data_IF_204436775507
#
_entry.id   IF_204436775507
#
_cell.length_a   1.000
_cell.length_b   1.000
_cell.length_c   1.000
_cell.angle_alpha   90.00
_cell.angle_beta   90.00
_cell.angle_gamma   90.00
#
_symmetry.space_group_name_H-M   'P 1'
#
loop_
_entity.id
_entity.type
_entity.pdbx_description
1 polymer ?
#
# COMPACT_ATOMS: atom_id res chain seq x y z
N UNK A 1 20.19 7.06 11.92
CA UNK A 1 18.93 5.82 11.95
C UNK A 1 17.78 6.50 11.22
N UNK A 2 17.67 5.74 10.16
CA UNK A 2 16.72 5.92 9.40
C UNK A 2 15.57 4.87 9.50
N UNK A 3 14.30 5.44 9.05
CA UNK A 3 12.94 4.83 9.18
C UNK A 3 12.39 4.66 7.78
N UNK A 4 12.39 3.21 7.73
CA UNK A 4 11.34 3.30 6.02
C UNK A 4 9.75 3.06 5.94
N UNK A 5 9.34 3.90 5.21
CA UNK A 5 7.80 3.96 5.34
C UNK A 5 7.09 3.38 4.20
N UNK A 6 6.21 2.19 4.06
CA UNK A 6 5.94 1.77 3.00
C UNK A 6 4.93 1.42 3.23
N UNK A 7 3.54 1.85 1.97
CA UNK A 7 2.17 1.48 2.10
C UNK A 7 2.24 0.03 1.38
N UNK A 8 1.65 -0.97 2.22
CA UNK A 8 1.53 -2.27 1.93
C UNK A 8 0.26 -2.74 1.18
N UNK A 9 0.42 -3.05 -0.24
CA UNK A 9 -0.24 -3.14 -1.36
C UNK A 9 -0.78 -2.37 -1.65
N UNK A 10 -0.18 -0.75 -2.45
CA UNK A 10 -0.56 0.38 -2.08
C UNK A 10 -2.10 0.75 -2.93
N UNK A 11 -1.88 0.29 -3.88
CA UNK A 11 -2.62 0.52 -4.95
C UNK A 11 -3.58 0.08 -4.84
N UNK A 12 -3.77 -1.65 -4.52
CA UNK A 12 -4.99 -2.14 -4.04
C UNK A 12 -5.86 -1.33 -2.42
N UNK A 13 -5.07 -1.06 -1.77
CA UNK A 13 -5.37 -0.44 -0.11
C UNK A 13 -6.17 0.53 -0.59
N UNK A 14 -5.63 1.52 -1.49
CA UNK A 14 -5.99 3.31 -2.11
C UNK A 14 -7.48 3.10 -2.70
N UNK A 15 -7.84 2.29 -3.30
CA UNK A 15 -9.29 1.33 -3.66
C UNK A 15 -10.37 0.95 -2.99
N UNK A 16 -10.00 0.24 -1.80
CA UNK A 16 -10.99 0.07 -0.49
C UNK A 16 -10.72 0.89 0.31
N UNK A 17 -9.98 1.87 0.26
CA UNK A 17 -10.38 3.10 1.24
C UNK A 17 -12.08 3.42 1.13
N UNK A 18 -11.86 3.86 -0.55
CA UNK A 18 -13.62 4.65 -0.97
C UNK A 18 -14.18 3.80 -1.41
N UNK A 19 -14.10 2.42 -1.27
CA UNK A 19 -14.89 1.65 -1.33
C UNK A 19 -14.52 0.40 -0.65
N UNK A 20 -15.18 0.50 0.95
CA UNK A 20 -15.11 -0.56 2.00
C UNK A 20 -15.69 -1.94 1.45
N UNK A 21 -16.58 -1.96 0.80
CA UNK A 21 -17.34 -3.56 -0.06
C UNK A 21 -15.86 -4.16 -0.39
N UNK A 22 -14.74 -3.30 -0.79
CA UNK A 22 -14.17 -4.38 -1.28
C UNK A 22 -12.78 -5.19 -0.38
N UNK A 23 -12.99 -4.52 0.95
CA UNK A 23 -12.02 -4.53 2.09
C UNK A 23 -12.13 -6.44 2.28
N UNK A 24 -10.96 -6.85 2.49
CA UNK A 24 -11.13 -8.72 3.13
C UNK A 24 -11.41 -9.57 1.49
N UNK A 25 -11.63 -8.54 0.32
CA UNK A 25 -11.95 -9.36 -0.98
C UNK A 25 -10.11 -9.68 -2.04
N UNK A 26 -10.57 -10.66 -2.76
CA UNK A 26 -9.46 -10.68 -3.53
C UNK A 26 -9.49 -10.03 -4.73
N UNK A 27 -8.29 -8.83 -4.77
CA UNK A 27 -8.46 -7.73 -4.98
C UNK A 27 -7.08 -7.63 -6.32
N UNK A 28 -7.12 -7.25 -7.16
CA UNK A 28 -6.00 -7.13 -7.82
C UNK A 28 -6.04 -5.65 -8.44
N UNK A 29 -5.41 -4.50 -8.45
CA UNK A 29 -4.88 -3.48 -9.68
C UNK A 29 -4.11 -3.90 -10.90
N UNK A 30 -4.59 -3.92 -11.83
CA UNK A 30 -4.24 -3.96 -13.17
C UNK A 30 -3.25 -2.82 -13.66
N UNK A 31 -2.07 -3.41 -14.27
CA UNK A 31 -1.34 -2.33 -15.35
C UNK A 31 -2.07 -1.36 -16.29
N UNK A 32 -1.53 -0.12 -16.58
CA UNK A 32 -1.93 0.90 -17.33
C UNK A 32 -2.67 0.36 -18.47
N UNK A 33 -2.38 -0.66 -18.92
CA UNK A 33 -2.87 -1.48 -20.43
C UNK A 33 -3.89 -3.00 -20.09
N UNK A 34 -4.49 -3.07 -18.56
CA UNK A 34 -4.92 -4.13 -18.18
C UNK A 34 -4.34 -5.26 -18.67
N UNK A 35 -3.27 -5.40 -19.25
CA UNK A 35 -2.16 -6.62 -18.78
C UNK A 35 -1.77 -7.25 -18.10
N UNK A 36 -1.64 -6.91 -16.86
CA UNK A 36 -0.84 -7.80 -15.69
C UNK A 36 -1.41 -7.27 -14.36
N UNK A 37 -1.61 -8.20 -13.25
CA UNK A 37 -1.80 -7.51 -12.01
C UNK A 37 -0.52 -6.64 -11.74
N UNK A 38 -0.19 -5.02 -11.04
CA UNK A 38 0.53 -4.42 -10.33
C UNK A 38 0.44 -4.36 -9.24
N UNK A 39 -0.77 -4.95 -8.40
CA UNK A 39 -0.68 -4.61 -7.26
C UNK A 39 -2.11 -6.04 -6.99
N UNK A 40 -1.87 -5.85 -5.38
CA UNK A 40 -2.16 -7.32 -4.98
C UNK A 40 -3.17 -7.24 -3.70
N UNK A 41 -4.07 -7.56 -3.24
CA UNK A 41 -4.67 -7.51 -1.67
C UNK A 41 -4.02 -8.81 -0.90
N UNK A 42 -4.10 -8.65 0.20
CA UNK A 42 -3.50 -10.18 1.09
C UNK A 42 -4.72 -11.11 0.42
N UNK A 43 -5.67 -11.60 0.28
CA UNK A 43 -6.96 -12.04 -0.06
C UNK A 43 -6.57 -12.74 -1.41
N UNK A 44 -5.65 -11.77 -2.51
CA UNK A 44 -5.69 -12.24 -3.57
C UNK A 44 -4.17 -13.06 -4.11
N UNK A 45 -3.44 -12.30 -3.09
CA UNK A 45 -1.92 -13.53 -2.66
C UNK A 45 -2.19 -14.61 -2.28
N UNK A 46 -2.96 -14.85 -1.27
CA UNK A 46 -3.70 -16.25 -0.82
C UNK A 46 -4.32 -17.21 -1.88
N UNK A 47 -4.78 -16.36 -2.97
CA UNK A 47 -5.59 -17.16 -4.11
C UNK A 47 -3.85 -17.61 -4.70
N UNK A 48 -2.72 -16.96 -4.24
CA UNK A 48 -1.36 -18.04 -5.36
C UNK A 48 -1.00 -16.71 -6.44
N UNK A 49 -1.51 -15.38 -6.68
CA UNK A 49 -1.66 -14.85 -8.02
C UNK A 49 -0.14 -14.12 -7.46
N UNK A 50 0.67 -14.22 -8.25
CA UNK A 50 2.27 -13.19 -8.37
C UNK A 50 2.16 -12.33 -9.29
N UNK A 51 2.73 -11.18 -8.40
CA UNK A 51 3.18 -9.77 -9.03
C UNK A 51 3.75 -10.12 -10.83
N UNK A 52 2.53 -9.30 -11.43
CA UNK A 52 3.15 -9.16 -12.85
C UNK A 52 2.42 -10.14 -13.51
N UNK A 53 1.38 -11.27 -13.24
CA UNK A 53 0.38 -12.10 -13.77
C UNK A 53 -0.21 -11.57 -14.74
N UNK A 54 -0.12 -12.23 -15.64
CA UNK A 54 -0.61 -11.62 -17.12
C UNK A 54 -2.65 -11.63 -16.90
N UNK A 55 -3.51 -10.79 -16.75
CA UNK A 55 -4.85 -10.91 -16.35
C UNK A 55 -6.01 -12.16 -17.17
N UNK A 56 -5.14 -12.54 -18.50
CA UNK A 56 -6.03 -13.56 -19.06
C UNK A 56 -6.01 -15.10 -18.59
N UNK A 57 -4.35 -15.27 -17.51
CA UNK A 57 -4.33 -16.37 -16.84
C UNK A 57 -5.17 -16.08 -15.53
N UNK A 58 -5.51 -15.05 -15.46
CA UNK A 58 -5.97 -14.92 -13.46
C UNK A 58 -7.85 -15.08 -13.88
N UNK A 59 -8.12 -14.26 -14.87
CA UNK A 59 -9.13 -13.84 -15.46
C UNK A 59 -10.56 -15.10 -14.50
N UNK A 60 -9.95 -16.28 -14.85
CA UNK A 60 -11.01 -17.41 -14.46
C UNK A 60 -11.48 -17.16 -12.87
N UNK A 61 -10.19 -16.82 -12.19
CA UNK A 61 -10.75 -16.72 -10.45
C UNK A 61 -11.77 -15.50 -9.94
N UNK A 62 -12.43 -14.58 -10.87
CA UNK A 62 -13.18 -14.29 -11.06
C UNK A 62 -14.84 -14.83 -10.87
N UNK A 63 -14.67 -15.70 -11.41
CA UNK A 63 -16.20 -16.77 -11.18
C UNK A 63 -16.09 -18.05 -10.13
N UNK A 64 -14.96 -18.59 -10.08
CA UNK A 64 -14.03 -19.34 -8.90
C UNK A 64 -14.33 -19.20 -7.57
N UNK A 65 -13.51 -17.82 -7.45
CA UNK A 65 -12.77 -16.99 -6.34
C UNK A 65 -13.39 -15.80 -6.05
N UNK A 66 -14.09 -15.22 -6.86
CA UNK A 66 -14.74 -13.81 -6.48
C UNK A 66 -13.24 -12.57 -6.72
N UNK A 67 -12.73 -13.09 -7.67
CA UNK A 67 -11.40 -12.17 -7.74
C UNK A 67 -12.05 -10.75 -8.19
N UNK A 68 -11.33 -10.03 -8.03
CA UNK A 68 -11.81 -8.42 -8.40
C UNK A 68 -10.62 -7.62 -8.97
N UNK A 69 -10.72 -7.39 -10.27
CA UNK A 69 -9.79 -7.21 -11.57
C UNK A 69 -10.14 -5.48 -11.58
N UNK A 70 -9.23 -4.12 -11.22
CA UNK A 70 -9.74 -3.23 -11.24
C UNK A 70 -8.35 -2.38 -12.25
N UNK A 71 -9.14 -1.65 -13.04
CA UNK A 71 -7.82 -0.64 -14.07
C UNK A 71 -7.17 0.24 -13.04
N UNK A 72 -5.60 0.49 -13.27
CA UNK A 72 -5.10 1.12 -12.42
C UNK A 72 -6.05 2.92 -12.37
N UNK A 73 -5.77 3.37 -11.19
CA UNK A 73 -6.37 5.16 -11.06
C UNK A 73 -5.56 5.48 -10.07
N UNK A 74 -4.12 6.15 -11.31
CA UNK A 74 -2.82 6.83 -11.03
C UNK A 74 -3.23 8.04 -10.24
N UNK A 75 -4.35 9.15 -10.64
CA UNK A 75 -4.76 9.76 -10.33
C UNK A 75 -5.21 10.13 -8.47
N UNK A 76 -5.66 8.77 -8.48
CA UNK A 76 -6.31 8.16 -7.02
C UNK A 76 -4.90 8.00 -6.29
N UNK A 77 -4.14 7.20 -6.88
CA UNK A 77 -2.79 6.77 -5.64
C UNK A 77 -1.89 8.03 -5.78
N UNK A 78 -1.92 9.01 -6.60
CA UNK A 78 -1.03 9.63 -6.91
C UNK A 78 -1.43 10.59 -5.51
N UNK A 79 -3.01 11.00 -5.31
CA UNK A 79 -3.44 11.90 -4.42
C UNK A 79 -2.96 11.42 -2.66
N UNK A 80 -3.61 9.76 -2.87
CA UNK A 80 -3.16 8.70 -1.42
C UNK A 80 -2.13 8.79 -0.95
N UNK A 81 -0.49 8.82 -1.86
CA UNK A 81 0.30 8.90 -1.83
C UNK A 81 0.79 10.61 -1.13
N UNK A 82 0.43 11.42 -1.65
CA UNK A 82 0.48 12.86 -1.29
C UNK A 82 0.72 13.01 0.11
N UNK A 83 -0.77 12.52 0.57
CA UNK A 83 -1.42 12.29 1.47
C UNK A 83 -0.28 11.51 2.69
N UNK A 84 0.03 10.31 2.37
CA UNK A 84 0.64 9.50 3.38
C UNK A 84 1.83 10.52 2.87
N UNK A 85 3.14 10.59 2.45
CA UNK A 85 4.08 11.26 2.69
C UNK A 85 4.23 12.49 3.32
N UNK A 86 2.90 13.22 3.29
CA UNK A 86 2.55 14.28 4.28
C UNK A 86 2.90 13.68 5.82
N UNK A 87 1.74 13.07 5.80
CA UNK A 87 1.92 12.09 7.58
C UNK A 87 3.00 11.63 7.75
N UNK A 88 3.94 11.04 7.10
CA UNK A 88 4.97 10.30 7.19
C UNK A 88 6.28 11.19 7.28
N UNK A 89 5.77 12.52 6.70
CA UNK A 89 7.18 14.04 7.27
C UNK A 89 7.02 14.18 8.60
N UNK A 90 6.25 13.77 9.43
CA UNK A 90 5.81 14.40 10.77
C UNK A 90 6.63 13.33 11.72
N UNK A 91 7.02 12.42 10.89
CA UNK A 91 7.93 11.49 11.72
C UNK A 91 9.54 11.68 12.46
N UNK A 92 9.61 12.63 11.62
CA UNK A 92 11.75 12.75 11.54
C UNK A 92 11.73 14.48 10.90
N UNK A 93 12.85 14.89 11.43
CA UNK A 93 13.86 16.14 10.94
C UNK A 93 13.52 16.32 9.14
N UNK A 94 13.65 15.12 8.25
CA UNK A 94 14.07 14.74 7.13
C UNK A 94 13.45 13.68 6.28
N UNK A 95 12.82 13.71 5.04
CA UNK A 95 12.18 13.27 4.33
C UNK A 95 12.88 13.16 3.02
N UNK A 96 12.88 11.34 2.89
CA UNK A 96 13.22 11.26 1.26
C UNK A 96 12.29 10.48 0.69
N UNK A 97 12.02 10.82 -0.18
CA UNK A 97 10.59 9.84 -0.99
C UNK A 97 11.03 9.38 -2.12
N UNK A 98 11.27 7.90 -2.16
CA UNK A 98 11.88 7.25 -3.23
C UNK A 98 11.06 6.39 -3.89
N UNK A 99 9.82 6.12 -3.54
CA UNK A 99 8.62 5.81 -5.29
C UNK A 99 7.17 6.20 -4.55
N UNK A 100 6.30 5.88 -5.07
CA UNK A 100 4.89 6.38 -4.78
C UNK A 100 4.30 5.94 -3.38
N UNK A 101 4.84 4.69 -2.56
CA UNK A 101 4.53 4.34 -1.44
C UNK A 101 5.42 4.15 -0.17
N UNK A 102 6.86 4.77 -0.50
CA UNK A 102 8.07 3.89 -0.25
C UNK A 102 8.76 5.57 0.64
N UNK A 103 9.09 5.64 1.45
CA UNK A 103 9.79 7.04 1.62
C UNK A 103 10.68 6.55 3.16
N UNK A 104 12.39 7.60 3.44
CA UNK A 104 13.21 6.90 4.20
C UNK A 104 12.89 8.48 5.06
N UNK A 105 12.51 8.33 6.33
CA UNK A 105 12.57 9.10 7.42
C UNK A 105 13.95 9.10 7.90
N UNK A 106 14.73 10.72 7.84
CA UNK A 106 15.83 10.70 9.21
C UNK A 106 15.42 11.03 10.48
N UNK A 107 15.78 10.40 11.34
CA UNK A 107 15.16 10.09 13.10
C UNK A 107 16.47 10.85 13.83
N UNK A 108 17.84 11.52 13.13
CA UNK A 108 18.66 12.22 14.17
C UNK A 108 18.03 13.24 14.70
N UNK A 109 18.23 12.62 16.33
CA UNK A 109 17.85 14.01 16.83
C UNK A 109 16.04 13.71 17.36
N UNK A 110 15.79 12.71 16.99
CA UNK A 110 14.38 12.90 17.79
C UNK A 110 14.25 11.99 18.98
N UNK A 111 13.62 12.37 20.12
CA UNK A 111 13.36 11.97 20.84
C UNK A 111 11.82 11.19 21.26
N UNK A 112 11.51 10.58 22.16
CA UNK A 112 10.85 9.56 22.39
C UNK A 112 10.81 7.84 22.11
N UNK A 113 9.58 7.73 22.17
CA UNK A 113 9.65 5.87 21.42
C UNK A 113 8.75 6.29 20.15
N UNK A 114 9.76 5.56 19.39
CA UNK A 114 9.34 5.84 17.58
C UNK A 114 8.54 4.78 17.60
N UNK A 115 8.20 3.78 18.45
CA UNK A 115 7.19 3.11 17.95
C UNK A 115 5.61 3.04 18.51
N UNK A 116 6.04 4.68 19.28
CA UNK A 116 4.23 5.55 19.41
C UNK A 116 4.04 6.28 18.80
N UNK A 117 4.92 6.73 17.85
CA UNK A 117 4.78 8.08 16.42
C UNK A 117 4.38 7.23 15.80
N UNK A 118 5.26 5.86 15.26
CA UNK A 118 4.89 5.23 14.22
C UNK A 118 3.29 4.68 14.15
N UNK A 119 2.89 4.10 15.62
CA UNK A 119 1.61 3.04 15.87
C UNK A 119 0.16 4.28 15.78
N UNK A 120 0.58 5.53 16.05
CA UNK A 120 0.16 7.27 15.75
C UNK A 120 -0.17 7.18 13.84
N UNK A 121 1.00 7.10 13.40
CA UNK A 121 0.93 7.21 12.16
C UNK A 121 0.45 6.24 11.06
N UNK A 122 0.40 5.23 11.53
CA UNK A 122 -0.19 3.98 10.75
C UNK A 122 -1.76 3.90 11.51
N UNK A 123 -2.27 4.32 12.72
CA UNK A 123 -3.55 4.21 13.10
C UNK A 123 -4.67 5.54 12.17
N UNK A 124 -3.34 6.96 11.73
CA UNK A 124 -4.01 7.25 10.74
C UNK A 124 -4.71 7.27 9.44
N UNK A 125 -3.11 6.64 8.99
CA UNK A 125 -3.48 5.39 7.98
C UNK A 125 -4.40 4.26 7.62
N UNK A 126 -4.92 3.83 8.60
CA UNK A 126 -5.46 2.94 9.06
C UNK A 126 -6.99 2.53 7.95
N UNK A 127 -6.37 1.76 7.15
CA UNK A 127 -7.43 0.78 6.10
C UNK A 127 -7.23 -0.95 6.65
N UNK A 128 -8.23 -1.03 7.17
CA UNK A 128 -8.55 -2.17 7.70
C UNK A 128 -7.68 -3.99 7.62
N UNK A 129 -6.46 -3.58 6.77
CA UNK A 129 -5.61 -4.38 6.55
C UNK A 129 -4.50 -4.24 6.37
N UNK A 130 -3.87 -2.82 6.92
CA UNK A 130 -2.57 -2.55 7.09
C UNK A 130 -1.56 -3.34 7.94
N UNK A 131 -0.64 -4.32 7.55
CA UNK A 131 0.54 -5.18 8.04
C UNK A 131 1.24 -3.99 7.43
N UNK A 132 1.32 -2.89 8.05
CA UNK A 132 2.56 -1.86 7.41
C UNK A 132 3.84 -1.96 8.27
N UNK A 133 4.90 -2.58 7.43
CA UNK A 133 5.82 -2.75 7.96
C UNK A 133 6.85 -1.25 8.31
N UNK A 134 6.92 -0.54 9.09
CA UNK A 134 7.85 -0.19 9.47
C UNK A 134 9.05 -0.68 9.37
N UNK A 135 10.19 -0.54 9.29
CA UNK A 135 11.62 -0.90 9.46
C UNK A 135 12.32 0.12 9.94
N UNK A 136 12.93 0.14 10.79
CA UNK A 136 13.91 1.24 11.20
C UNK A 136 15.72 0.48 11.07
N UNK A 137 16.46 1.08 10.11
CA UNK A 137 17.87 0.88 9.85
C UNK A 137 18.46 1.69 10.81
N UNK A 138 19.81 1.40 11.59
CA UNK A 138 20.85 1.95 11.67
C UNK A 138 21.78 2.47 10.74
#
# INVERSE_FOLDING_TARGET
MFALVDGNNFYATCETVFRPALAGRPLVVLSNNDGCAVARSEAAKALGIKMGAPWFQIARLVESDGLIGLSANFPLYGDMSNRMMSLAAGLGPTQEIYSIDESFIGLDGVRGVLGERAQKIRWLFYTTEADDEMKCFD
#
